data_IF_637676347354
#
_entry.id   IF_637676347354
#
_cell.length_a   1.000
_cell.length_b   1.000
_cell.length_c   1.000
_cell.angle_alpha   90.00
_cell.angle_beta   90.00
_cell.angle_gamma   90.00
#
_symmetry.space_group_name_H-M   'P 1'
#
loop_
_entity.id
_entity.type
_entity.pdbx_description
1 polymer ?
#
# COMPACT_ATOMS: atom_id res chain seq x y z
N UNK A 1 -6.50 -35.74 2.55
CA UNK A 1 -7.08 -33.90 3.59
C UNK A 1 -5.89 -34.06 4.44
N UNK A 2 -4.38 -33.16 3.63
CA UNK A 2 -3.53 -32.98 4.30
C UNK A 2 -2.96 -31.64 4.75
N UNK A 3 -3.29 -31.17 6.23
CA UNK A 3 -3.07 -30.13 7.08
C UNK A 3 -1.73 -29.55 6.98
N UNK A 4 -0.92 -28.56 6.04
CA UNK A 4 0.77 -28.56 6.23
C UNK A 4 0.36 -26.70 6.18
N UNK A 5 0.47 -26.33 7.55
CA UNK A 5 0.63 -24.78 7.75
C UNK A 5 1.93 -24.72 8.91
N UNK A 6 3.00 -24.85 8.14
CA UNK A 6 4.35 -24.32 8.52
C UNK A 6 4.82 -22.90 8.01
N UNK A 7 3.84 -22.03 8.18
CA UNK A 7 4.20 -20.73 8.23
C UNK A 7 4.11 -19.69 9.38
N UNK A 8 5.06 -19.71 10.62
CA UNK A 8 5.43 -18.65 11.57
C UNK A 8 4.69 -17.35 10.87
N UNK A 9 3.24 -17.82 11.88
CA UNK A 9 3.14 -15.91 11.81
C UNK A 9 3.89 -14.52 11.82
N UNK A 10 4.27 -14.01 11.04
CA UNK A 10 5.75 -13.21 11.01
C UNK A 10 5.11 -11.81 11.36
N UNK A 11 5.51 -11.47 12.19
CA UNK A 11 5.30 -9.62 12.56
C UNK A 11 5.34 -9.08 11.08
N UNK A 12 4.54 -8.45 10.94
CA UNK A 12 4.69 -7.42 9.45
C UNK A 12 4.46 -6.17 9.38
N UNK A 13 5.32 -5.34 9.09
CA UNK A 13 4.95 -3.91 8.77
C UNK A 13 4.76 -3.29 7.36
N UNK A 14 4.63 -2.09 8.00
CA UNK A 14 3.40 -1.77 6.73
C UNK A 14 4.79 -0.53 6.73
N UNK A 15 4.52 0.36 5.28
CA UNK A 15 5.51 1.47 5.16
C UNK A 15 5.28 2.16 3.57
N UNK A 16 5.22 3.34 3.80
CA UNK A 16 4.97 4.22 2.51
C UNK A 16 5.90 5.11 2.49
N UNK A 17 6.58 5.71 1.54
CA UNK A 17 6.63 7.20 1.02
C UNK A 17 5.68 8.21 0.73
N UNK A 18 5.69 8.92 0.76
CA UNK A 18 4.65 10.16 -0.56
C UNK A 18 5.62 11.49 -0.95
N UNK A 19 5.79 11.03 -2.39
CA UNK A 19 7.19 11.69 -2.86
C UNK A 19 6.31 13.09 -3.78
N UNK A 20 6.44 14.16 -4.36
CA UNK A 20 5.92 15.04 -5.03
C UNK A 20 7.17 14.64 -6.37
N UNK A 21 6.55 15.19 -7.60
CA UNK A 21 7.25 14.81 -9.19
C UNK A 21 8.43 15.48 -9.29
N UNK A 22 9.59 15.95 -8.46
CA UNK A 22 10.31 16.74 -7.97
C UNK A 22 10.97 15.43 -7.01
N UNK A 23 10.89 14.43 -6.47
CA UNK A 23 11.14 13.13 -5.99
C UNK A 23 11.34 14.22 -4.77
N UNK A 24 10.80 15.43 -4.08
CA UNK A 24 10.90 15.27 -2.77
C UNK A 24 9.51 14.60 -1.71
N UNK A 25 10.20 14.16 -0.93
CA UNK A 25 9.78 13.84 0.23
C UNK A 25 8.45 14.70 0.76
N UNK A 26 6.97 14.22 0.81
CA UNK A 26 6.19 15.12 1.24
C UNK A 26 5.58 14.24 2.83
N UNK A 27 5.63 13.09 2.39
CA UNK A 27 5.27 12.38 3.78
C UNK A 27 6.25 11.25 3.85
N UNK A 28 6.17 10.35 5.02
CA UNK A 28 6.44 9.30 5.52
C UNK A 28 5.39 8.56 6.15
N UNK A 29 5.30 7.60 6.18
CA UNK A 29 4.65 6.30 7.11
C UNK A 29 5.12 4.93 7.94
N UNK A 30 5.00 4.75 8.59
CA UNK A 30 5.39 3.45 8.81
C UNK A 30 4.56 2.76 10.06
N UNK A 31 4.20 1.76 10.18
CA UNK A 31 3.08 0.82 10.68
C UNK A 31 3.30 -0.40 10.93
N UNK A 32 3.07 -0.90 12.60
CA UNK A 32 3.06 -2.63 12.56
C UNK A 32 1.49 -3.06 11.89
N UNK A 33 1.40 -4.30 11.12
CA UNK A 33 0.02 -5.01 10.72
C UNK A 33 0.19 -6.00 11.58
N UNK A 34 1.19 -6.44 12.69
CA UNK A 34 0.99 -7.59 13.11
C UNK A 34 1.06 -8.70 12.64
N UNK A 35 0.11 -9.88 13.08
CA UNK A 35 0.60 -11.19 11.55
C UNK A 35 -0.69 -10.72 10.44
N UNK A 36 0.22 -11.60 9.24
CA UNK A 36 -0.45 -11.54 8.06
C UNK A 36 0.56 -11.46 6.89
N UNK A 37 0.31 -11.76 5.83
CA UNK A 37 0.35 -11.76 4.12
C UNK A 37 0.99 -10.51 3.52
N UNK A 38 1.86 -10.65 2.62
CA UNK A 38 2.18 -9.74 1.95
C UNK A 38 1.21 -8.78 1.34
N UNK A 39 0.46 -9.35 0.99
CA UNK A 39 -1.22 -8.25 0.26
C UNK A 39 -2.24 -7.75 0.94
N UNK A 40 -1.71 -8.37 2.01
CA UNK A 40 -2.67 -7.82 3.04
C UNK A 40 -1.84 -6.54 3.18
N UNK A 41 -0.58 -6.58 3.56
CA UNK A 41 0.10 -5.14 3.90
C UNK A 41 0.06 -4.14 2.38
N UNK A 42 0.22 -4.95 1.41
CA UNK A 42 0.02 -4.01 0.44
C UNK A 42 -1.18 -2.98 0.31
N UNK A 43 -2.37 -3.68 0.98
CA UNK A 43 -3.27 -3.23 0.62
C UNK A 43 -3.72 -2.39 1.72
N UNK A 44 -2.78 -2.27 3.21
CA UNK A 44 -3.41 -1.52 4.51
C UNK A 44 -2.51 -0.60 4.47
N UNK A 45 -1.26 -0.52 3.57
CA UNK A 45 -0.49 0.40 3.33
C UNK A 45 -0.79 1.53 1.96
N UNK A 46 -1.49 1.09 0.75
CA UNK A 46 -2.48 1.53 -0.11
C UNK A 46 -3.37 2.50 0.66
N UNK A 47 -4.43 2.20 1.40
CA UNK A 47 -5.10 2.59 2.97
C UNK A 47 -4.23 3.41 2.92
N UNK A 48 -3.33 3.22 4.01
CA UNK A 48 -2.90 4.45 4.83
C UNK A 48 -2.48 5.73 3.71
N UNK A 49 -1.77 5.25 2.55
CA UNK A 49 -1.13 6.52 1.69
C UNK A 49 -2.22 7.38 1.29
N UNK A 50 -3.65 6.82 0.50
CA UNK A 50 -4.40 7.33 0.58
C UNK A 50 -5.40 8.51 1.39
N UNK A 51 -5.00 7.56 2.57
CA UNK A 51 -5.87 8.64 3.88
C UNK A 51 -4.51 9.91 3.92
N UNK A 52 -3.34 9.56 4.14
CA UNK A 52 -2.72 10.70 4.01
C UNK A 52 -3.16 11.51 2.92
N UNK A 53 -3.12 11.01 1.85
CA UNK A 53 -3.42 12.34 0.54
C UNK A 53 -4.54 13.12 1.01
N UNK A 54 -5.68 12.46 1.25
CA UNK A 54 -6.99 12.87 1.09
C UNK A 54 -6.83 13.81 2.36
N UNK A 55 -6.26 13.48 3.64
CA UNK A 55 -6.07 14.30 4.86
C UNK A 55 -5.36 15.76 4.71
N UNK A 56 -4.20 15.71 3.57
CA UNK A 56 -3.28 16.96 3.23
C UNK A 56 -3.79 18.05 2.58
N UNK A 57 -5.18 17.67 2.39
CA UNK A 57 -5.91 18.88 1.30
C UNK A 57 -4.90 18.94 0.03
N UNK A 58 -4.99 17.49 -0.88
CA UNK A 58 -4.27 17.52 -2.07
C UNK A 58 -5.51 17.21 -3.37
N UNK A 59 -6.66 16.48 -2.40
CA UNK A 59 -7.90 16.27 -2.78
C UNK A 59 -7.76 17.20 -4.37
N UNK A 60 -8.45 17.04 -5.19
CA UNK A 60 -8.97 17.73 -6.39
C UNK A 60 -7.85 18.91 -6.64
N UNK A 61 -6.02 18.61 -6.25
CA UNK A 61 -5.59 20.02 -6.70
C UNK A 61 -4.34 18.95 -7.11
N UNK A 62 -4.30 18.09 -7.20
CA UNK A 62 -3.27 16.70 -7.29
C UNK A 62 -3.72 15.26 -7.95
N UNK A 63 -2.76 14.72 -8.73
CA UNK A 63 -3.58 13.57 -9.45
C UNK A 63 -2.08 12.71 -8.34
N UNK A 64 -2.52 11.70 -8.08
CA UNK A 64 -2.02 10.45 -7.12
C UNK A 64 -1.56 9.53 -7.89
N UNK A 65 -0.72 8.91 -7.67
CA UNK A 65 0.15 7.97 -8.70
C UNK A 65 0.34 6.88 -7.49
N UNK A 66 -0.29 6.00 -7.43
CA UNK A 66 -0.08 4.49 -6.28
C UNK A 66 0.79 3.67 -6.98
N UNK A 67 2.16 3.64 -6.54
CA UNK A 67 2.94 2.44 -7.32
C UNK A 67 3.10 1.24 -6.04
N UNK A 68 3.50 0.10 -6.69
CA UNK A 68 2.91 -1.21 -5.77
C UNK A 68 3.81 -2.23 -6.49
N UNK A 69 4.75 -3.03 -5.75
CA UNK A 69 5.43 -4.29 -5.89
C UNK A 69 4.25 -5.21 -6.13
N UNK A 70 3.25 -5.10 -5.79
CA UNK A 70 2.29 -6.42 -5.46
C UNK A 70 0.72 -5.92 -6.30
N UNK A 71 1.51 -6.94 -7.56
CA UNK A 71 0.14 -6.92 -8.58
C UNK A 71 -1.41 -7.23 -7.92
N UNK A 72 -1.11 -7.85 -7.07
CA UNK A 72 -2.02 -8.54 -6.63
C UNK A 72 -2.98 -7.49 -5.45
N UNK A 73 -2.14 -6.49 -4.96
CA UNK A 73 -2.80 -5.31 -4.02
C UNK A 73 -3.28 -4.41 -4.52
N UNK A 74 -2.37 -4.45 -6.09
CA UNK A 74 -3.47 -3.17 -7.07
C UNK A 74 -4.28 -3.90 -7.47
N UNK A 75 -4.35 -5.36 -7.60
CA UNK A 75 -5.78 -6.07 -9.01
C UNK A 75 -7.10 -5.75 -7.36
N UNK A 76 -6.75 -6.25 -6.64
CA UNK A 76 -7.84 -5.92 -5.40
C UNK A 76 -8.50 -4.40 -5.26
N UNK A 77 -7.29 -3.73 -4.97
CA UNK A 77 -7.72 -2.13 -4.82
C UNK A 77 -8.96 -1.97 -6.22
N UNK A 78 -8.49 -2.18 -7.71
CA UNK A 78 -9.16 -1.76 -8.52
C UNK A 78 -10.43 -2.86 -9.01
N UNK A 79 -10.28 -4.02 -8.90
CA UNK A 79 -11.10 -4.98 -9.19
C UNK A 79 -11.97 -5.80 -7.82
N UNK A 80 -13.42 -5.51 -8.03
CA UNK A 80 -14.09 -6.14 -6.61
C UNK A 80 -14.49 -7.08 -6.56
N UNK A 81 -14.56 -7.74 -8.04
CA UNK A 81 -14.52 -8.81 -7.99
C UNK A 81 -13.71 -10.39 -7.56
N UNK A 82 -12.55 -10.19 -7.36
CA UNK A 82 -11.48 -10.87 -6.94
C UNK A 82 -11.22 -10.69 -5.51
N UNK A 83 -11.78 -10.20 -4.30
CA UNK A 83 -11.49 -9.40 -3.04
C UNK A 83 -11.81 -10.53 -2.31
N UNK A 84 -10.76 -10.84 -1.53
CA UNK A 84 -11.09 -11.57 -0.51
C UNK A 84 -11.71 -11.19 0.76
N UNK A 85 -13.05 -11.76 0.70
CA UNK A 85 -14.46 -11.50 1.65
C UNK A 85 -14.03 -11.49 3.45
N UNK A 86 -13.16 -12.04 4.25
CA UNK A 86 -12.82 -11.80 5.01
C UNK A 86 -11.70 -10.69 5.67
N UNK A 87 -11.65 -9.30 4.49
CA UNK A 87 -11.11 -7.99 5.33
C UNK A 87 -11.84 -7.09 4.51
N UNK A 88 -13.20 -7.07 3.96
CA UNK A 88 -14.42 -6.46 3.39
C UNK A 88 -13.97 -5.09 3.53
N UNK A 89 -13.91 -4.56 5.19
CA UNK A 89 -13.83 -3.24 5.71
C UNK A 89 -12.52 -2.52 5.07
N UNK A 90 -11.60 -2.85 5.07
CA UNK A 90 -10.63 -2.58 4.41
C UNK A 90 -10.83 -1.58 2.93
N UNK A 91 -11.44 -2.62 2.51
CA UNK A 91 -11.83 -2.55 0.90
C UNK A 91 -12.53 -1.32 0.68
N UNK A 92 -13.61 -1.34 2.02
CA UNK A 92 -15.03 -0.58 1.88
C UNK A 92 -14.37 0.94 1.92
N UNK A 93 -13.53 1.09 2.90
CA UNK A 93 -12.49 2.41 3.10
C UNK A 93 -11.71 3.01 2.04
N UNK A 94 -10.79 1.51 1.42
CA UNK A 94 -10.04 2.31 0.13
C UNK A 94 -10.98 2.37 -0.82
N UNK A 95 -12.62 1.94 -0.81
CA UNK A 95 -13.74 2.61 -1.85
C UNK A 95 -13.77 4.18 -1.67
N UNK A 96 -14.25 4.17 -0.43
CA UNK A 96 -14.53 5.90 0.13
C UNK A 96 -13.80 6.52 -0.57
N UNK A 97 -12.44 6.49 -0.55
CA UNK A 97 -10.62 7.29 -0.09
C UNK A 97 -10.64 7.56 -1.85
N UNK A 98 -10.57 6.34 -2.69
CA UNK A 98 -10.49 6.12 -4.03
C UNK A 98 -11.87 7.14 -4.75
N UNK A 99 -12.88 6.91 -4.21
CA UNK A 99 -14.35 7.85 -5.02
C UNK A 99 -13.81 9.63 -4.59
N UNK A 100 -13.56 9.53 -3.37
CA UNK A 100 -13.31 10.53 -2.66
C UNK A 100 -11.86 11.96 -3.24
N UNK A 101 -11.43 10.96 -3.58
CA UNK A 101 -9.95 11.52 -3.97
C UNK A 101 -10.16 11.98 -5.71
N UNK A 102 -11.01 11.01 -6.58
CA UNK A 102 -11.40 10.93 -7.97
C UNK A 102 -10.01 10.80 -8.63
N UNK A 103 -8.97 11.20 -8.65
CA UNK A 103 -7.64 11.59 -9.76
C UNK A 103 -6.79 10.86 -9.06
N UNK A 104 -6.89 9.20 -9.47
CA UNK A 104 -5.62 8.14 -9.18
C UNK A 104 -5.75 7.25 -10.42
N UNK A 105 -4.26 6.66 -10.45
CA UNK A 105 -3.89 5.79 -11.42
C UNK A 105 -2.77 5.15 -10.37
N UNK A 106 -2.56 3.68 -11.01
CA UNK A 106 -1.99 3.05 -10.34
C UNK A 106 -0.58 2.28 -10.95
N UNK A 107 0.36 2.60 -10.68
CA UNK A 107 1.78 1.38 -11.57
C UNK A 107 2.50 0.56 -10.93
N UNK A 108 2.51 -0.87 -11.12
CA UNK A 108 3.12 -1.81 -11.27
C UNK A 108 4.64 -1.48 -10.94
N UNK A 109 5.63 -1.82 -9.75
CA UNK A 109 7.11 -1.37 -10.47
C UNK A 109 7.34 -2.89 -10.12
N UNK A 110 8.44 -3.03 -10.89
CA UNK A 110 8.97 -4.65 -10.63
C UNK A 110 10.15 -3.75 -10.46
N UNK A 111 11.03 -5.00 -9.56
CA UNK A 111 12.57 -4.67 -8.75
C UNK A 111 13.21 -4.43 -9.20
N UNK A 112 13.61 -3.92 -10.46
CA UNK A 112 14.55 -3.86 -11.53
C UNK A 112 14.82 -2.61 -12.01
N UNK A 113 14.54 -1.67 -12.33
CA UNK A 113 14.37 -0.40 -12.89
C UNK A 113 14.36 1.04 -11.61
N UNK A 114 15.17 2.24 -11.83
CA UNK A 114 15.49 3.06 -11.02
C UNK A 114 14.57 4.78 -11.60
N UNK A 115 13.51 4.99 -10.37
CA UNK A 115 13.48 6.31 -10.36
C UNK A 115 11.67 6.64 -11.00
N UNK A 116 11.33 7.55 -9.71
CA UNK A 116 10.79 8.79 -9.76
C UNK A 116 9.07 8.92 -11.16
N UNK A 117 8.44 8.84 -9.86
CA UNK A 117 7.33 10.41 -10.08
C UNK A 117 6.41 9.88 -9.09
N UNK A 118 5.73 11.20 -8.16
CA UNK A 118 4.93 10.81 -7.30
C UNK A 118 4.76 9.93 -6.10
N UNK A 119 5.71 8.90 -6.04
CA UNK A 119 5.70 7.50 -5.73
C UNK A 119 5.46 7.53 -4.39
N UNK A 120 4.48 6.67 -4.60
CA UNK A 120 4.09 5.92 -2.91
C UNK A 120 5.05 4.72 -2.74
N UNK A 121 5.79 4.97 -2.10
CA UNK A 121 7.27 3.68 -2.01
C UNK A 121 6.69 2.60 -1.19
N UNK A 122 5.75 1.43 -1.35
CA UNK A 122 5.93 0.93 -0.21
C UNK A 122 7.11 0.00 0.08
N UNK A 123 7.95 -0.17 1.24
CA UNK A 123 8.88 -1.06 1.54
C UNK A 123 7.71 -1.56 2.52
N UNK A 124 7.95 -3.27 2.37
CA UNK A 124 7.25 -4.26 3.44
C UNK A 124 8.60 -4.65 4.32
N UNK A 125 8.84 -3.58 5.43
CA UNK A 125 9.77 -4.26 6.27
C UNK A 125 9.73 -5.48 7.09
N UNK A 126 10.32 -7.00 6.85
CA UNK A 126 10.40 -7.89 7.45
C UNK A 126 10.91 -7.78 8.65
N UNK A 127 10.55 -7.44 9.90
CA UNK A 127 10.53 -7.17 11.64
C UNK A 127 11.71 -7.74 11.84
N UNK A 128 12.18 -8.53 10.97
CA UNK A 128 13.71 -9.06 11.05
C UNK A 128 14.95 -8.09 10.94
N UNK A 129 14.96 -6.59 9.93
CA UNK A 129 15.58 -6.22 9.79
C UNK A 129 15.10 -4.47 10.70
N UNK A 130 14.73 -4.83 11.38
CA UNK A 130 14.61 -3.69 12.68
C UNK A 130 15.79 -3.62 14.08
N UNK A 131 16.52 -5.03 13.79
CA UNK A 131 17.73 -4.59 14.43
C UNK A 131 19.27 -4.46 14.24
N UNK A 132 18.77 -3.57 13.34
CA UNK A 132 20.24 -3.30 12.54
C UNK A 132 20.07 -1.76 12.55
N UNK A 133 19.29 -1.15 13.29
CA UNK A 133 19.43 0.69 13.02
C UNK A 133 19.34 1.44 14.42
#
# INVERSE_FOLDING_TARGET
>A
MDGSSRGCPRKTGIGGVLGDKNGCVLALFLGSMGEGDAANAGLLAIENGLEIFANYGWVGCKHLINESESMLSISWCWNPGIRPWNIAKVFNHTDSLVNAIGSISSMYVSMELEKLDVVIEFVVFDVLLCCMV
#
